data_IF_791784136035
#
_entry.id   IF_791784136035
#
_cell.length_a   1.000
_cell.length_b   1.000
_cell.length_c   1.000
_cell.angle_alpha   90.00
_cell.angle_beta   90.00
_cell.angle_gamma   90.00
#
_symmetry.space_group_name_H-M   'P 1'
#
loop_
_entity.id
_entity.type
_entity.pdbx_description
1 polymer ?
#
# COMPACT_ATOMS: atom_id res chain seq x y z
N UNK A 1 -38.00 13.98 -51.34
CA UNK A 1 -37.83 13.70 -49.80
C UNK A 1 -37.51 15.20 -49.26
N UNK A 2 -38.26 15.31 -47.98
CA UNK A 2 -38.12 16.81 -47.51
C UNK A 2 -37.14 17.04 -47.09
N UNK A 3 -36.74 18.24 -46.86
CA UNK A 3 -35.60 19.05 -46.04
C UNK A 3 -35.36 18.81 -44.38
N UNK A 4 -36.44 18.66 -44.30
CA UNK A 4 -36.95 17.90 -42.84
C UNK A 4 -36.19 16.70 -42.41
N UNK A 5 -36.93 15.44 -43.36
CA UNK A 5 -36.71 14.30 -43.35
C UNK A 5 -35.05 13.70 -43.41
N UNK A 6 -34.30 14.50 -44.46
CA UNK A 6 -33.01 14.27 -44.47
C UNK A 6 -32.68 14.70 -43.34
N UNK A 7 -32.99 16.26 -42.37
CA UNK A 7 -32.27 16.25 -41.15
C UNK A 7 -32.27 15.34 -40.28
N UNK A 8 -33.39 14.92 -39.67
CA UNK A 8 -34.05 13.94 -39.09
C UNK A 8 -33.56 12.51 -39.11
N UNK A 9 -33.35 12.28 -40.03
CA UNK A 9 -32.65 10.83 -40.53
C UNK A 9 -31.03 10.99 -40.28
N UNK A 10 -30.08 12.47 -40.67
CA UNK A 10 -28.70 12.48 -40.35
C UNK A 10 -28.90 12.81 -38.53
N UNK A 11 -29.71 13.51 -38.28
CA UNK A 11 -29.51 13.33 -36.36
C UNK A 11 -29.31 12.47 -35.73
N UNK A 12 -30.64 11.26 -36.22
CA UNK A 12 -30.36 9.86 -35.65
C UNK A 12 -29.26 9.37 -35.64
N UNK A 13 -28.31 8.83 -36.86
CA UNK A 13 -27.29 8.51 -37.49
C UNK A 13 -26.30 9.08 -35.99
N UNK A 14 -26.39 10.39 -36.47
CA UNK A 14 -25.37 11.21 -35.29
C UNK A 14 -25.67 10.65 -33.99
N UNK A 15 -26.54 10.67 -33.40
CA UNK A 15 -27.11 10.18 -32.00
C UNK A 15 -26.74 9.09 -31.92
N UNK A 16 -27.10 8.06 -32.86
CA UNK A 16 -26.81 6.55 -31.99
C UNK A 16 -24.91 6.19 -32.87
N UNK A 17 -24.68 6.79 -33.35
CA UNK A 17 -22.91 7.03 -33.10
C UNK A 17 -22.29 7.54 -32.11
N UNK A 18 -22.64 8.40 -31.56
CA UNK A 18 -22.76 9.02 -30.69
C UNK A 18 -22.58 8.19 -29.14
N UNK A 19 -23.94 7.62 -29.11
CA UNK A 19 -24.52 6.55 -28.16
C UNK A 19 -23.38 5.18 -28.11
N UNK A 20 -22.98 4.82 -29.61
CA UNK A 20 -22.03 3.77 -29.85
C UNK A 20 -20.55 4.28 -29.13
N UNK A 21 -20.39 5.24 -29.46
CA UNK A 21 -18.81 5.83 -29.15
C UNK A 21 -18.65 5.52 -27.27
N UNK A 22 -20.02 6.47 -26.82
CA UNK A 22 -19.90 6.17 -25.80
C UNK A 22 -19.71 5.04 -24.63
N UNK A 23 -20.71 3.56 -25.46
CA UNK A 23 -20.61 2.25 -24.84
C UNK A 23 -19.33 1.47 -24.78
N UNK A 24 -18.59 1.69 -25.94
CA UNK A 24 -17.62 0.99 -26.74
C UNK A 24 -16.18 1.79 -25.72
N UNK A 25 -16.43 3.00 -25.17
CA UNK A 25 -15.70 4.07 -24.54
C UNK A 25 -15.61 3.17 -23.06
N UNK A 26 -17.16 3.08 -22.89
CA UNK A 26 -17.37 2.40 -21.53
C UNK A 26 -16.71 1.07 -21.43
N UNK A 27 -16.74 0.10 -22.14
CA UNK A 27 -16.78 -0.74 -22.30
C UNK A 27 -14.98 -0.97 -22.64
N UNK A 28 -14.28 -0.48 -22.81
CA UNK A 28 -12.91 -0.18 -22.97
C UNK A 28 -12.44 -0.32 -21.76
N UNK A 29 -12.76 0.77 -20.71
CA UNK A 29 -12.67 1.34 -19.61
C UNK A 29 -12.77 0.14 -18.84
N UNK A 30 -13.85 -0.37 -18.89
CA UNK A 30 -14.40 -1.80 -18.19
C UNK A 30 -13.18 -2.89 -18.18
N UNK A 31 -13.06 -2.90 -19.15
CA UNK A 31 -12.14 -4.02 -20.08
C UNK A 31 -10.73 -3.49 -19.34
N UNK A 32 -10.36 -2.48 -19.53
CA UNK A 32 -8.71 -2.36 -18.65
C UNK A 32 -8.89 -2.19 -17.29
N UNK A 33 -10.21 -2.18 -16.80
CA UNK A 33 -10.17 -2.18 -15.13
C UNK A 33 -10.44 -3.29 -14.78
N UNK A 34 -10.97 -4.46 -15.76
CA UNK A 34 -11.07 -5.99 -14.87
C UNK A 34 -9.61 -6.50 -15.35
N UNK A 35 -8.50 -6.56 -16.22
CA UNK A 35 -7.49 -7.01 -16.51
C UNK A 35 -6.46 -6.01 -15.89
N UNK A 36 -6.25 -5.17 -15.65
CA UNK A 36 -5.41 -4.34 -14.77
C UNK A 36 -5.32 -4.90 -12.63
N UNK A 37 -6.15 -5.36 -12.72
CA UNK A 37 -6.20 -6.40 -11.26
C UNK A 37 -5.99 -5.58 -10.25
N UNK A 38 -6.72 -4.39 -10.09
CA UNK A 38 -6.82 -3.56 -9.31
C UNK A 38 -5.82 -2.35 -8.46
N UNK A 39 -4.49 -2.10 -9.49
CA UNK A 39 -3.02 -1.63 -9.28
C UNK A 39 -3.16 -0.63 -9.76
N UNK A 40 -4.55 0.36 -9.59
CA UNK A 40 -4.47 1.53 -10.54
C UNK A 40 -4.00 2.77 -9.65
N UNK A 41 -3.69 2.48 -8.12
CA UNK A 41 -3.09 3.11 -6.89
C UNK A 41 -1.61 3.30 -6.31
N UNK A 42 -0.79 2.10 -7.02
CA UNK A 42 0.28 1.13 -6.53
C UNK A 42 1.04 2.31 -6.75
N UNK A 43 1.31 3.44 -6.84
CA UNK A 43 2.10 4.74 -6.86
C UNK A 43 3.37 3.97 -7.25
N UNK A 44 5.01 4.58 -7.11
CA UNK A 44 6.37 4.59 -7.37
C UNK A 44 6.91 4.31 -6.11
N UNK A 45 7.81 2.63 -6.34
CA UNK A 45 8.43 2.47 -4.84
C UNK A 45 9.18 3.39 -4.67
N UNK A 46 9.64 4.10 -3.37
CA UNK A 46 10.19 4.79 -2.72
C UNK A 46 12.01 4.46 -3.01
N UNK A 47 12.93 5.38 -3.85
CA UNK A 47 13.78 5.24 -3.18
C UNK A 47 15.30 5.34 -2.02
N UNK A 48 14.56 5.91 -1.03
CA UNK A 48 14.90 6.41 0.31
C UNK A 48 14.89 5.47 1.37
N UNK A 49 14.24 4.26 1.12
CA UNK A 49 13.87 3.41 2.18
C UNK A 49 14.90 2.02 2.16
N UNK A 50 15.03 1.54 3.43
CA UNK A 50 16.17 0.96 4.06
C UNK A 50 17.14 1.52 4.98
N UNK A 51 17.93 0.98 6.03
CA UNK A 51 18.58 1.61 6.97
C UNK A 51 19.51 2.35 6.47
N UNK A 52 19.62 3.16 7.22
CA UNK A 52 20.65 4.64 6.85
C UNK A 52 20.74 4.77 8.47
N UNK A 53 22.21 5.05 8.48
CA UNK A 53 23.25 5.40 10.10
C UNK A 53 22.37 4.56 11.20
N UNK A 54 21.45 3.63 11.29
CA UNK A 54 20.87 2.80 12.21
C UNK A 54 19.49 3.53 12.28
N UNK A 55 18.72 4.02 11.11
CA UNK A 55 17.67 4.46 11.35
C UNK A 55 16.74 4.00 10.22
N UNK A 56 15.41 3.75 10.09
CA UNK A 56 14.55 3.76 9.14
C UNK A 56 14.22 5.43 8.09
N UNK A 57 13.97 5.46 7.14
CA UNK A 57 13.16 6.36 6.48
C UNK A 57 12.29 7.16 7.32
N UNK A 58 12.48 9.03 7.52
CA UNK A 58 11.45 9.41 7.85
C UNK A 58 9.82 9.28 7.63
N UNK A 59 8.96 9.38 7.81
CA UNK A 59 7.73 9.31 7.38
C UNK A 59 7.51 10.89 6.91
N UNK A 60 6.66 10.75 5.51
CA UNK A 60 6.98 11.85 4.70
C UNK A 60 5.60 12.81 5.82
N UNK A 61 5.58 13.86 5.39
CA UNK A 61 4.23 15.17 6.19
C UNK A 61 2.99 14.53 5.85
N UNK A 62 2.76 13.64 5.34
CA UNK A 62 1.07 12.99 5.25
C UNK A 62 0.99 12.13 5.84
N UNK A 63 -0.72 12.23 6.59
CA UNK A 63 -0.90 11.10 7.89
C UNK A 63 -0.99 9.40 7.71
N UNK A 64 -1.00 9.37 6.08
CA UNK A 64 -0.68 7.99 5.95
C UNK A 64 0.72 7.50 6.33
N UNK A 65 1.51 7.16 6.93
CA UNK A 65 2.46 7.29 7.79
C UNK A 65 2.87 6.97 9.43
N UNK A 66 3.38 5.57 9.25
CA UNK A 66 3.33 5.58 11.25
C UNK A 66 5.10 5.11 11.29
N UNK A 67 5.62 5.86 12.71
CA UNK A 67 6.96 5.54 12.26
C UNK A 67 7.62 5.18 13.71
N UNK A 68 8.25 4.55 14.37
CA UNK A 68 8.78 4.10 16.10
C UNK A 68 9.95 5.14 16.26
N UNK A 69 9.92 5.72 15.19
CA UNK A 69 11.34 6.27 14.90
C UNK A 69 11.15 8.16 15.01
N UNK A 70 9.86 8.09 14.30
CA UNK A 70 9.07 9.55 14.96
C UNK A 70 8.82 10.02 15.83
N UNK A 71 9.44 11.77 15.64
CA UNK A 71 9.20 12.53 17.39
C UNK A 71 7.76 13.11 17.20
N UNK A 72 6.92 13.66 16.28
CA UNK A 72 5.60 14.09 16.35
C UNK A 72 4.23 12.76 16.76
N UNK A 73 3.39 12.99 16.99
CA UNK A 73 2.28 12.05 18.05
C UNK A 73 1.65 11.63 16.46
N UNK A 74 1.77 12.01 15.37
CA UNK A 74 0.77 11.53 14.33
C UNK A 74 0.90 10.52 14.20
N UNK A 75 2.51 10.73 13.49
CA UNK A 75 3.07 9.00 12.90
C UNK A 75 3.56 8.33 13.62
N UNK A 76 3.74 9.04 15.74
CA UNK A 76 3.86 8.33 16.32
C UNK A 76 3.91 6.81 16.75
N UNK A 77 4.73 6.02 16.55
CA UNK A 77 4.00 4.06 17.26
C UNK A 77 4.81 3.62 17.78
N UNK A 78 4.49 2.81 18.83
CA UNK A 78 5.27 2.21 19.25
C UNK A 78 6.37 0.88 19.00
N UNK A 79 7.46 0.63 19.11
CA UNK A 79 8.47 -0.42 18.09
C UNK A 79 7.57 -1.84 18.32
N UNK A 80 8.26 -2.98 18.28
CA UNK A 80 8.03 -4.81 18.37
C UNK A 80 9.01 -4.52 19.72
N UNK A 81 8.39 -5.32 20.79
CA UNK A 81 9.17 -5.95 21.76
C UNK A 81 9.21 -7.26 21.26
N UNK A 82 10.58 -8.38 21.67
CA UNK A 82 10.41 -9.07 21.48
C UNK A 82 11.12 -10.06 22.78
N UNK A 83 10.64 -11.17 23.18
CA UNK A 83 11.64 -11.97 24.36
C UNK A 83 12.76 -13.16 23.88
N UNK A 84 12.32 -13.22 22.73
CA UNK A 84 13.66 -14.35 22.07
C UNK A 84 14.61 -14.05 21.55
N UNK A 85 15.52 -14.88 20.81
CA UNK A 85 16.95 -14.26 20.62
C UNK A 85 16.48 -13.18 19.14
N UNK A 86 17.51 -12.22 19.27
CA UNK A 86 16.99 -11.63 17.96
C UNK A 86 16.93 -11.94 16.54
N UNK A 87 17.46 -13.01 16.51
CA UNK A 87 17.04 -14.03 15.13
C UNK A 87 16.23 -14.92 14.71
N UNK A 88 15.44 -15.19 15.93
CA UNK A 88 14.16 -15.90 16.10
C UNK A 88 12.83 -14.54 16.39
N UNK A 89 13.41 -13.65 16.91
CA UNK A 89 12.51 -12.65 16.29
C UNK A 89 12.25 -12.46 15.27
N UNK A 90 13.02 -12.09 14.33
CA UNK A 90 13.17 -11.92 12.55
C UNK A 90 12.35 -12.97 11.69
N UNK A 91 13.32 -14.13 12.59
CA UNK A 91 12.09 -15.10 12.00
C UNK A 91 10.14 -15.37 11.98
N UNK A 92 10.22 -14.82 13.30
CA UNK A 92 9.03 -15.16 14.07
C UNK A 92 8.28 -13.74 13.36
N UNK A 93 8.75 -12.29 13.10
CA UNK A 93 8.45 -11.66 12.69
C UNK A 93 8.03 -11.96 10.74
N UNK A 94 8.62 -12.58 10.31
CA UNK A 94 8.96 -13.00 8.92
C UNK A 94 7.65 -14.23 8.96
N UNK A 95 7.46 -14.96 9.40
CA UNK A 95 6.31 -15.71 9.53
C UNK A 95 4.60 -14.98 9.96
N UNK A 96 4.94 -14.40 10.52
CA UNK A 96 3.86 -13.46 10.97
C UNK A 96 3.39 -12.64 9.38
N UNK A 97 4.46 -11.76 8.71
CA UNK A 97 3.89 -10.76 7.93
C UNK A 97 3.76 -11.74 6.35
N UNK A 98 4.52 -12.97 6.86
CA UNK A 98 4.16 -14.20 5.34
C UNK A 98 2.74 -14.89 5.59
N UNK A 99 1.94 -15.09 6.35
CA UNK A 99 0.88 -15.13 6.45
C UNK A 99 -0.20 -13.83 6.60
N UNK A 100 0.04 -12.65 6.42
CA UNK A 100 -0.76 -11.88 5.92
C UNK A 100 -1.60 -11.67 4.45
N UNK A 101 -2.36 -11.56 4.15
CA UNK A 101 -3.18 -11.42 3.32
C UNK A 101 -2.47 -10.46 1.91
N UNK A 102 -2.33 -10.15 0.61
CA UNK A 102 -1.99 -9.10 -0.17
C UNK A 102 -0.93 -8.35 0.46
N UNK A 103 0.28 -9.39 0.90
CA UNK A 103 1.41 -9.32 1.31
C UNK A 103 2.59 -9.62 -0.17
N UNK A 104 3.97 -9.07 -0.13
CA UNK A 104 4.77 -9.50 -0.53
C UNK A 104 6.12 -9.06 0.64
N UNK A 105 6.95 -10.15 0.35
CA UNK A 105 8.12 -9.53 1.11
C UNK A 105 9.49 -9.17 -0.24
N UNK A 106 10.13 -7.91 -0.12
CA UNK A 106 10.54 -7.54 -1.28
C UNK A 106 12.68 -7.97 -0.63
N UNK A 107 12.59 -7.73 0.42
CA UNK A 107 14.24 -7.64 0.71
C UNK A 107 13.96 -8.37 2.31
N UNK A 108 14.67 -9.42 2.51
CA UNK A 108 15.17 -10.01 4.09
C UNK A 108 16.83 -10.08 4.33
N UNK A 109 17.19 -9.21 5.21
CA UNK A 109 18.32 -9.46 5.98
C UNK A 109 18.30 -10.17 7.18
N UNK A 110 19.54 -10.30 8.19
CA UNK A 110 19.77 -10.74 9.47
C UNK A 110 19.01 -9.76 10.32
N UNK A 111 19.08 -8.18 9.95
CA UNK A 111 18.47 -7.19 11.11
C UNK A 111 17.59 -6.60 10.30
N UNK A 112 17.03 -6.70 8.79
CA UNK A 112 15.87 -5.69 8.42
C UNK A 112 15.37 -6.73 7.37
N UNK A 113 13.51 -5.76 6.99
CA UNK A 113 12.89 -6.93 6.90
C UNK A 113 12.13 -5.71 5.79
N UNK A 114 11.60 -5.53 4.61
CA UNK A 114 11.00 -5.12 3.68
C UNK A 114 9.97 -5.88 3.20
N UNK A 115 8.69 -5.16 3.25
CA UNK A 115 7.67 -6.26 2.57
C UNK A 115 6.11 -4.68 2.36
N UNK A 116 5.79 -5.14 1.00
CA UNK A 116 4.41 -4.34 0.14
C UNK A 116 3.58 -5.21 0.57
N UNK A 117 2.44 -4.13 1.06
CA UNK A 117 1.35 -4.61 1.52
C UNK A 117 -0.28 -3.76 0.04
N UNK A 118 -0.77 -4.65 -0.54
CA UNK A 118 -1.72 -3.95 -1.23
C UNK A 118 -3.16 -4.15 -0.85
N UNK A 119 -4.02 -2.73 -0.96
CA UNK A 119 -5.21 -2.97 -0.61
C UNK A 119 -6.07 -3.62 -1.80
N UNK A 120 -7.42 -4.17 -1.37
CA UNK A 120 -8.24 -4.84 -2.01
C UNK A 120 -8.88 -4.25 -3.09
N UNK A 121 -9.55 -3.44 -3.02
CA UNK A 121 -10.09 -2.40 -3.73
C UNK A 121 -9.62 -1.83 -4.98
N UNK A 122 -8.30 -0.77 -4.49
CA UNK A 122 -7.90 0.52 -5.17
C UNK A 122 -6.58 0.14 -5.57
N UNK A 123 -5.66 -1.02 -4.70
CA UNK A 123 -4.26 -1.77 -5.33
C UNK A 123 -3.36 -0.89 -4.71
N UNK A 124 -3.85 0.50 -3.76
CA UNK A 124 -2.95 1.07 -2.85
C UNK A 124 -2.15 -0.05 -2.59
N UNK A 125 -0.45 0.78 -2.50
CA UNK A 125 0.71 -0.27 -1.83
C UNK A 125 1.14 0.81 -0.91
N UNK A 126 1.42 -0.44 0.23
CA UNK A 126 2.04 0.55 1.26
C UNK A 126 3.54 -0.31 1.70
N UNK A 127 4.51 0.54 1.37
CA UNK A 127 5.82 0.13 1.91
C UNK A 127 5.94 -0.02 3.65
N UNK A 128 6.13 -1.32 4.22
CA UNK A 128 6.30 -1.59 5.33
C UNK A 128 8.16 -1.96 5.61
N UNK A 129 8.78 -1.39 6.29
CA UNK A 129 10.11 -1.51 7.23
C UNK A 129 10.18 -2.34 8.40
N UNK A 130 10.98 -3.16 8.64
CA UNK A 130 11.17 -3.60 9.78
C UNK A 130 12.55 -3.65 10.28
N UNK A 131 13.60 -3.21 11.35
CA UNK A 131 14.55 -3.14 11.45
C UNK A 131 15.16 -3.26 12.91
N UNK A 132 15.56 -4.25 13.50
CA UNK A 132 16.12 -4.82 14.26
C UNK A 132 17.24 -4.06 15.09
N UNK A 133 17.12 -3.52 15.82
CA UNK A 133 17.79 -2.45 16.75
C UNK A 133 18.03 -3.42 18.41
N UNK A 134 18.91 -4.20 18.07
CA UNK A 134 19.70 -4.44 18.76
C UNK A 134 19.95 -4.30 20.69
N UNK A 135 21.15 -3.35 20.12
CA UNK A 135 21.09 -2.13 21.25
C UNK A 135 19.70 -1.71 22.41
N UNK A 136 18.71 -1.27 21.39
CA UNK A 136 17.32 -1.27 22.19
C UNK A 136 16.35 -2.22 22.71
N UNK A 137 17.09 -3.74 21.79
CA UNK A 137 16.27 -4.79 22.36
C UNK A 137 14.41 -4.74 21.88
N UNK A 138 14.36 -4.30 20.56
CA UNK A 138 13.15 -3.88 20.07
C UNK A 138 13.30 -3.84 18.35
N UNK A 139 12.28 -4.03 17.62
CA UNK A 139 12.22 -4.02 16.16
C UNK A 139 11.62 -2.80 16.07
N UNK A 140 12.50 -1.88 15.27
CA UNK A 140 12.07 -0.61 14.97
C UNK A 140 10.50 -0.68 13.55
N UNK A 141 9.76 0.18 13.34
CA UNK A 141 8.87 0.32 12.44
C UNK A 141 8.55 1.47 11.68
N UNK A 142 8.15 0.93 10.11
CA UNK A 142 8.00 2.23 10.22
C UNK A 142 6.75 1.51 8.48
N UNK A 143 5.34 2.39 8.39
CA UNK A 143 4.65 1.71 7.54
C UNK A 143 4.05 2.63 7.21
N UNK A 144 4.28 3.36 6.01
CA UNK A 144 4.16 4.12 5.00
C UNK A 144 3.21 3.74 3.27
N UNK A 145 1.80 4.21 2.96
CA UNK A 145 1.34 4.39 1.88
C UNK A 145 2.20 5.31 1.27
N UNK A 146 2.27 4.61 -0.61
CA UNK A 146 2.98 5.66 -1.63
C UNK A 146 2.30 6.41 -2.21
N UNK A 147 0.92 6.78 -1.90
CA UNK A 147 -0.12 7.21 -2.45
C UNK A 147 -1.22 7.88 -1.68
N UNK A 148 -1.72 9.25 -1.74
CA UNK A 148 -3.23 9.44 -0.45
C UNK A 148 -2.38 10.25 0.11
N UNK A 149 -3.62 10.95 0.51
CA UNK A 149 -3.59 11.74 2.07
C UNK A 149 -4.19 11.45 3.21
N UNK A 150 -4.65 10.17 3.32
CA UNK A 150 -5.13 9.22 4.15
C UNK A 150 -5.24 7.93 3.84
N UNK A 151 -5.20 7.09 4.83
CA UNK A 151 -5.00 5.87 5.29
C UNK A 151 -6.50 5.72 5.79
N UNK A 152 -6.72 6.29 6.42
CA UNK A 152 -7.94 6.07 8.01
C UNK A 152 -7.46 4.91 8.60
N UNK A 153 -5.96 5.02 9.07
CA UNK A 153 -5.10 4.56 10.31
C UNK A 153 -4.94 2.61 9.43
N UNK A 154 -4.75 2.73 8.36
CA UNK A 154 -4.35 1.25 8.31
C UNK A 154 -3.18 0.80 8.14
N UNK A 155 -2.27 2.07 8.20
CA UNK A 155 -0.75 1.40 8.39
C UNK A 155 -0.44 1.16 9.73
N UNK A 156 -1.33 2.40 10.79
CA UNK A 156 -1.34 2.21 12.33
C UNK A 156 -1.60 0.63 12.60
N UNK A 157 -3.16 0.32 12.21
CA UNK A 157 -3.56 -1.15 12.25
C UNK A 157 -2.89 -1.87 12.00
N UNK A 158 -2.28 -1.94 11.36
CA UNK A 158 -1.64 -3.27 10.49
C UNK A 158 -0.29 -3.27 11.29
N UNK A 159 0.27 -2.43 11.99
CA UNK A 159 1.56 -2.09 12.75
C UNK A 159 1.04 -2.99 14.38
N UNK A 160 0.25 -2.95 14.75
CA UNK A 160 -1.11 -3.19 15.71
C UNK A 160 -1.08 -4.16 16.17
N UNK A 161 -1.69 -4.95 14.81
CA UNK A 161 -2.19 -6.16 14.42
C UNK A 161 -0.70 -7.15 14.31
N UNK A 162 0.53 -6.86 13.68
CA UNK A 162 1.62 -7.72 13.66
C UNK A 162 1.86 -7.48 15.17
N UNK A 163 1.61 -6.60 15.93
CA UNK A 163 2.74 -6.85 17.42
C UNK A 163 1.52 -7.81 18.08
N UNK A 164 0.21 -7.67 17.79
CA UNK A 164 -0.46 -8.61 18.54
C UNK A 164 0.41 -9.98 18.04
N UNK A 165 0.30 -10.71 16.81
CA UNK A 165 0.38 -11.60 16.50
C UNK A 165 1.93 -11.72 16.86
N UNK A 166 2.75 -11.00 16.63
CA UNK A 166 4.49 -11.13 17.33
C UNK A 166 4.26 -11.60 19.47
N UNK A 167 3.42 -10.90 20.05
CA UNK A 167 3.45 -11.07 21.19
C UNK A 167 2.37 -12.64 21.59
N UNK A 168 1.89 -13.24 20.94
CA UNK A 168 0.98 -14.47 20.93
C UNK A 168 1.93 -15.42 20.66
N UNK A 169 3.85 -15.85 20.28
CA UNK A 169 4.31 -16.59 20.28
C UNK A 169 5.06 -16.65 21.30
#
# INVERSE_FOLDING_TARGET
>A
MTVEVQKRATLKSVLIVCISLVFVTACLIGVTLAFSGGMMFAGQRPTNIGVQAGKLAPCPNTPNCVSSQSLDAQHRIEPLTYKSTPKEAMANLKKVIQNMERTKIITETDNYLYAEFTSKLMGFVDDVEFFLDESAKVIQVRSASRLGQSDLGVNRKRIEDIRAQMNAL
#
